data_IF_113244350996
#
_entry.id   IF_113244350996
#
_cell.length_a   1.000
_cell.length_b   1.000
_cell.length_c   1.000
_cell.angle_alpha   90.00
_cell.angle_beta   90.00
_cell.angle_gamma   90.00
#
_symmetry.space_group_name_H-M   'P 1'
#
loop_
_entity.id
_entity.type
_entity.pdbx_description
1 polymer ?
#
# COMPACT_ATOMS: atom_id res chain seq x y z
N UNK A 1 7.82 10.82 -21.02
CA UNK A 1 6.87 10.78 -22.49
C UNK A 1 5.89 9.44 -22.13
N UNK A 2 4.70 10.33 -21.68
CA UNK A 2 3.44 9.37 -21.18
C UNK A 2 2.06 10.20 -21.40
N UNK A 3 1.87 10.76 -22.47
CA UNK A 3 0.79 11.51 -22.71
C UNK A 3 -0.59 10.70 -23.50
N UNK A 4 -0.05 10.25 -24.00
CA UNK A 4 -0.39 9.53 -25.03
C UNK A 4 -1.23 7.44 -25.40
N UNK A 5 -1.00 7.11 -24.08
CA UNK A 5 -1.45 6.06 -23.60
C UNK A 5 -2.37 5.60 -22.65
N UNK A 6 -3.90 5.58 -23.13
CA UNK A 6 -4.81 5.36 -21.72
C UNK A 6 -4.63 4.25 -21.27
N UNK A 7 -4.64 2.97 -22.47
CA UNK A 7 -5.03 1.84 -21.86
C UNK A 7 -3.43 1.43 -21.33
N UNK A 8 -2.37 1.85 -21.25
CA UNK A 8 -0.88 1.41 -20.75
C UNK A 8 -1.19 2.06 -19.45
N UNK A 9 -1.74 3.52 -18.67
CA UNK A 9 -2.14 4.06 -17.82
C UNK A 9 -2.97 3.37 -17.20
N UNK A 10 -4.07 3.12 -17.19
CA UNK A 10 -5.37 2.09 -16.70
C UNK A 10 -4.99 0.39 -16.32
N UNK A 11 -3.73 -0.30 -17.65
CA UNK A 11 -3.20 -1.46 -16.99
C UNK A 11 -2.19 -1.20 -15.58
N UNK A 12 -1.83 0.29 -15.71
CA UNK A 12 -0.96 0.74 -14.58
C UNK A 12 -1.45 0.58 -13.66
N UNK A 13 -2.66 1.23 -13.27
CA UNK A 13 -3.51 1.74 -12.34
C UNK A 13 -3.83 -0.11 -11.83
N UNK A 14 -4.51 -0.93 -12.84
CA UNK A 14 -5.49 -1.92 -12.29
C UNK A 14 -4.00 -3.14 -11.40
N UNK A 15 -3.18 -2.85 -12.24
CA UNK A 15 -2.19 -3.54 -11.54
C UNK A 15 -1.30 -3.00 -10.15
N UNK A 16 -1.43 -2.01 -9.84
CA UNK A 16 -1.64 -1.12 -8.57
C UNK A 16 -2.74 -1.67 -7.76
N UNK A 17 -3.69 -1.70 -8.56
CA UNK A 17 -5.07 -1.62 -7.25
C UNK A 17 -4.41 -3.11 -6.88
N UNK A 18 -4.34 -4.17 -7.62
CA UNK A 18 -4.07 -5.45 -7.19
C UNK A 18 -3.24 -5.76 -6.12
N UNK A 19 -2.03 -5.17 -6.65
CA UNK A 19 -0.91 -5.34 -5.74
C UNK A 19 -1.31 -4.79 -4.32
N UNK A 20 -1.76 -3.40 -4.60
CA UNK A 20 -1.64 -2.64 -2.98
C UNK A 20 -2.80 -3.92 -2.10
N UNK A 21 -3.98 -4.14 -2.75
CA UNK A 21 -4.99 -4.75 -2.24
C UNK A 21 -4.43 -5.90 -1.55
N UNK A 22 -3.90 -7.03 -2.50
CA UNK A 22 -3.31 -8.45 -2.02
C UNK A 22 -2.01 -8.14 -1.05
N UNK A 23 -1.33 -6.67 -0.84
CA UNK A 23 -0.45 -6.25 0.25
C UNK A 23 -0.76 -6.04 1.69
N UNK A 24 -1.75 -5.36 1.09
CA UNK A 24 -2.53 -4.84 2.72
C UNK A 24 -3.62 -6.21 3.44
N UNK A 25 -3.98 -7.13 2.61
CA UNK A 25 -4.22 -8.20 3.04
C UNK A 25 -3.22 -8.64 3.48
N UNK A 26 -2.07 -9.29 2.71
CA UNK A 26 -1.07 -10.11 3.26
C UNK A 26 -0.44 -9.28 4.83
N UNK A 27 -0.20 -8.23 4.72
CA UNK A 27 0.25 -7.24 5.97
C UNK A 27 -0.46 -7.33 6.94
N UNK A 28 -2.30 -7.36 7.25
CA UNK A 28 -3.53 -8.03 8.08
C UNK A 28 -3.31 -9.39 8.28
N UNK A 29 -2.98 -10.26 7.41
CA UNK A 29 -2.90 -11.72 7.66
C UNK A 29 -1.05 -12.00 8.48
N UNK A 30 -0.22 -11.57 8.32
CA UNK A 30 1.28 -11.65 8.64
C UNK A 30 0.68 -10.86 9.99
N UNK A 31 0.24 -9.57 10.60
CA UNK A 31 -0.35 -9.10 11.55
C UNK A 31 -1.35 -9.65 12.65
N UNK A 32 -2.44 -10.60 12.30
CA UNK A 32 -2.50 -11.48 13.10
C UNK A 32 -1.55 -12.90 13.47
N UNK A 33 -0.60 -13.39 12.72
CA UNK A 33 0.28 -14.22 13.13
C UNK A 33 1.49 -14.24 13.50
N UNK A 34 1.54 -12.43 13.95
CA UNK A 34 2.89 -11.97 14.38
C UNK A 34 4.33 -12.51 13.59
N UNK A 35 3.65 -12.09 12.07
CA UNK A 35 5.07 -12.25 11.45
C UNK A 35 5.52 -10.93 10.33
N UNK A 36 6.56 -10.74 11.67
CA UNK A 36 6.91 -9.18 11.38
C UNK A 36 7.81 -9.09 10.37
N UNK A 37 8.36 -10.31 10.09
CA UNK A 37 8.87 -10.25 8.65
C UNK A 37 8.60 -10.21 7.71
N UNK A 38 7.34 -10.74 7.70
CA UNK A 38 6.17 -10.64 6.28
C UNK A 38 5.62 -9.70 5.64
N UNK A 39 5.25 -8.54 7.19
CA UNK A 39 4.91 -7.28 7.29
C UNK A 39 6.14 -6.15 6.31
N UNK A 40 7.25 -6.84 7.12
CA UNK A 40 8.02 -5.54 6.11
C UNK A 40 8.78 -6.00 5.25
N UNK A 41 9.02 -7.15 4.32
CA UNK A 41 8.87 -7.53 3.14
C UNK A 41 7.79 -7.26 2.61
N UNK A 42 6.93 -7.54 2.82
CA UNK A 42 5.44 -6.39 2.02
C UNK A 42 5.43 -5.39 2.01
N UNK A 43 5.81 -4.55 3.15
CA UNK A 43 5.94 -3.09 2.97
C UNK A 43 6.73 -2.34 2.03
N UNK A 44 8.10 -3.58 2.36
CA UNK A 44 9.04 -2.76 1.31
C UNK A 44 8.61 -2.83 0.30
N UNK A 45 7.78 -4.49 -0.59
CA UNK A 45 7.68 -4.17 -2.13
C UNK A 45 6.86 -3.37 -2.66
N UNK A 46 5.71 -2.62 -1.67
CA UNK A 46 4.67 -1.89 -2.08
C UNK A 46 4.78 -0.51 -2.11
N UNK A 47 6.39 -0.13 -1.33
CA UNK A 47 6.56 1.07 -1.79
C UNK A 47 6.89 1.94 -2.57
N UNK A 48 7.58 1.18 -3.63
CA UNK A 48 7.63 1.65 -4.63
C UNK A 48 6.33 1.63 -5.65
N UNK A 49 5.23 1.11 -5.72
CA UNK A 49 4.41 1.58 -6.47
C UNK A 49 3.73 2.38 -6.29
N UNK A 50 3.21 2.78 -4.61
CA UNK A 50 3.10 4.12 -3.87
C UNK A 50 3.52 5.12 -3.77
N UNK A 51 5.26 5.48 -4.08
CA UNK A 51 5.82 6.04 -4.81
C UNK A 51 5.70 6.74 -6.13
N UNK A 52 5.53 5.44 -7.15
CA UNK A 52 4.82 5.77 -8.81
C UNK A 52 4.02 6.92 -8.85
N UNK A 53 2.98 6.04 -8.00
CA UNK A 53 1.43 6.95 -8.43
C UNK A 53 0.97 8.16 -7.15
N UNK A 54 2.09 8.60 -6.18
CA UNK A 54 2.35 10.05 -5.47
C UNK A 54 1.56 9.97 -4.37
N UNK A 55 1.47 8.51 -4.31
CA UNK A 55 0.27 7.95 -2.95
C UNK A 55 0.98 8.63 -1.69
N UNK A 56 1.22 9.72 -1.67
CA UNK A 56 2.75 10.28 -0.20
C UNK A 56 2.17 9.80 0.84
N UNK A 57 1.04 9.58 1.81
CA UNK A 57 0.94 9.54 2.69
C UNK A 57 0.75 8.28 3.27
N UNK A 58 0.44 7.07 2.15
CA UNK A 58 0.27 5.42 2.38
C UNK A 58 1.97 5.32 1.95
N UNK A 59 3.04 5.76 1.35
CA UNK A 59 4.19 5.91 1.47
C UNK A 59 4.72 6.13 2.81
N UNK A 60 4.44 6.68 3.55
CA UNK A 60 4.80 7.19 4.76
C UNK A 60 4.60 6.11 5.90
N UNK A 61 3.02 5.95 5.83
CA UNK A 61 2.84 4.85 6.52
C UNK A 61 3.27 3.12 6.46
N UNK A 62 3.22 3.19 5.54
CA UNK A 62 4.34 1.91 4.67
C UNK A 62 6.05 2.02 5.14
N UNK A 63 6.48 2.65 5.32
CA UNK A 63 8.00 2.74 6.00
C UNK A 63 7.49 2.93 7.16
N UNK A 64 7.12 3.74 7.62
CA UNK A 64 6.39 3.47 9.33
C UNK A 64 6.42 2.11 10.11
N UNK A 65 5.36 1.65 9.04
CA UNK A 65 5.02 -0.07 9.48
C UNK A 65 6.48 -0.94 9.50
N UNK A 66 7.06 -0.34 8.05
CA UNK A 66 7.68 -1.21 8.31
C UNK A 66 9.49 -1.17 9.23
N UNK A 67 9.60 -0.10 9.74
CA UNK A 67 10.32 0.07 11.00
C UNK A 67 9.99 -0.05 12.18
N UNK A 68 8.46 -0.21 12.40
CA UNK A 68 7.95 -0.47 13.82
C UNK A 68 8.35 -2.25 14.09
N UNK A 69 8.36 -2.83 12.77
CA UNK A 69 8.62 -4.28 13.10
C UNK A 69 9.89 -4.91 13.00
N UNK A 70 11.00 -3.64 13.17
CA UNK A 70 12.22 -4.36 13.42
C UNK A 70 12.61 -4.22 15.16
N UNK A 71 11.84 -3.41 15.81
CA UNK A 71 11.73 -3.72 16.95
C UNK A 71 11.24 -4.57 17.94
N UNK A 72 10.16 -3.83 18.80
CA UNK A 72 8.87 -4.15 19.69
C UNK A 72 7.69 -4.02 19.26
N UNK A 73 7.25 -4.61 17.92
CA UNK A 73 5.77 -3.97 17.50
C UNK A 73 4.62 -4.21 18.15
N UNK A 74 4.43 -2.65 18.25
CA UNK A 74 3.03 -2.52 19.46
C UNK A 74 1.80 -3.23 18.65
N UNK A 75 1.27 -3.87 18.63
CA UNK A 75 0.26 -4.12 17.68
C UNK A 75 -1.13 -3.52 17.48
N UNK A 76 -1.41 -2.71 18.89
CA UNK A 76 -2.68 -1.32 18.21
C UNK A 76 -2.16 -0.35 17.59
N UNK A 77 -0.68 0.12 17.83
CA UNK A 77 0.07 0.47 16.62
C UNK A 77 0.11 0.33 15.12
N UNK A 78 0.23 -1.11 15.57
CA UNK A 78 0.42 -1.93 13.57
C UNK A 78 -1.41 -1.78 13.40
N UNK A 79 -2.12 -2.00 13.79
CA UNK A 79 -3.56 -2.20 13.20
C UNK A 79 -3.90 -0.98 12.80
N UNK A 80 -3.46 0.44 13.58
CA UNK A 80 -3.73 1.80 12.88
C UNK A 80 -3.35 2.63 11.97
N UNK A 81 -2.07 1.82 11.40
CA UNK A 81 -1.13 1.82 10.55
C UNK A 81 -1.81 1.03 9.52
N UNK A 82 -2.16 -0.22 9.64
CA UNK A 82 -2.51 -0.80 7.93
C UNK A 82 -4.53 -0.44 8.03
N UNK A 83 -5.00 0.03 8.73
CA UNK A 83 -5.81 0.68 8.62
C UNK A 83 -5.96 1.76 7.82
N UNK A 84 -4.94 2.95 8.11
CA UNK A 84 -4.91 3.77 7.37
C UNK A 84 -4.23 3.83 6.01
N UNK A 85 -3.39 3.19 5.82
CA UNK A 85 -2.74 1.99 4.80
C UNK A 85 -4.24 1.80 3.75
N UNK A 86 -4.69 1.39 4.14
CA UNK A 86 -6.29 0.75 3.61
C UNK A 86 -6.92 1.66 3.16
N UNK A 87 -7.54 2.52 3.80
CA UNK A 87 -8.09 3.82 3.93
C UNK A 87 -7.38 4.59 2.42
N UNK A 88 -5.85 5.24 2.52
CA UNK A 88 -5.25 5.64 1.66
C UNK A 88 -5.84 4.45 0.14
N UNK A 89 -5.05 4.20 0.61
CA UNK A 89 -5.56 3.29 -1.16
C UNK A 89 -6.35 3.08 -1.24
N UNK A 90 -7.70 3.24 -0.44
CA UNK A 90 -8.98 3.48 -1.49
C UNK A 90 -9.34 4.85 -1.83
N UNK A 91 -9.06 5.15 -1.51
CA UNK A 91 -9.36 7.05 -1.67
C UNK A 91 -8.51 7.13 -3.11
N UNK A 92 -7.48 6.59 -2.66
CA UNK A 92 -6.55 6.61 -4.16
C UNK A 92 -7.19 6.15 -5.57
N UNK A 93 -8.25 4.59 -5.08
CA UNK A 93 -8.82 3.89 -6.24
C UNK A 93 -10.43 4.84 -6.56
N UNK A 94 -10.84 5.21 -5.55
CA UNK A 94 -11.69 6.39 -5.98
C UNK A 94 -11.45 7.49 -6.53
N UNK A 95 -9.96 7.73 -6.85
CA UNK A 95 -9.78 9.20 -7.67
C UNK A 95 -9.35 8.39 -8.85
N UNK A 96 -8.45 7.61 -8.96
CA UNK A 96 -8.12 7.07 -9.94
C UNK A 96 -9.54 6.55 -11.28
N UNK A 97 -11.03 6.03 -10.57
CA UNK A 97 -11.43 5.68 -10.92
C UNK A 97 -12.17 6.94 -11.76
N UNK A 98 -12.53 7.43 -10.77
CA UNK A 98 -13.46 9.31 -11.26
C UNK A 98 -12.40 9.99 -12.60
N UNK A 99 -11.30 9.68 -12.99
CA UNK A 99 -10.08 10.39 -13.92
C UNK A 99 -10.35 9.48 -14.65
N UNK A 100 -10.64 7.99 -14.86
CA UNK A 100 -10.99 7.05 -15.99
C UNK A 100 -12.51 7.49 -16.90
N UNK A 101 -13.47 8.23 -16.25
CA UNK A 101 -14.43 8.46 -16.86
C UNK A 101 -14.55 9.50 -17.74
#
# INVERSE_FOLDING_TARGET
MTKNNPEFFNQMIQTFISNAHTGIDQIRTACDKEDWKMIRETAHRLIPSFKHLDVRKGVLDLVEIKNRCEGKPDRQILSKLISRIGKETEEVLEMLRKESV
#
